data_IF_259270756270
#
_entry.id   IF_259270756270
#
_cell.length_a   1.000
_cell.length_b   1.000
_cell.length_c   1.000
_cell.angle_alpha   90.00
_cell.angle_beta   90.00
_cell.angle_gamma   90.00
#
_symmetry.space_group_name_H-M   'P 1'
#
loop_
_entity.id
_entity.type
_entity.pdbx_description
1 polymer ?
#
# COMPACT_ATOMS: atom_id res chain seq x y z
N UNK A 1 22.84 -3.34 6.95
CA UNK A 1 21.86 -3.93 7.96
C UNK A 1 20.28 -3.69 7.37
N UNK A 2 20.25 -2.69 6.83
CA UNK A 2 18.72 -1.66 6.27
C UNK A 2 17.86 -2.90 5.47
N UNK A 3 18.56 -3.39 4.04
CA UNK A 3 18.17 -4.39 3.29
C UNK A 3 17.80 -5.91 3.62
N UNK A 4 18.44 -6.24 4.95
CA UNK A 4 18.10 -7.35 5.47
C UNK A 4 16.83 -7.11 6.52
N UNK A 5 17.09 -6.43 7.72
CA UNK A 5 15.56 -5.76 8.03
C UNK A 5 14.27 -5.69 7.14
N UNK A 6 14.41 -4.85 6.25
CA UNK A 6 13.01 -4.44 4.99
C UNK A 6 13.06 -5.66 4.27
N UNK A 7 14.01 -6.67 3.92
CA UNK A 7 13.63 -7.99 3.53
C UNK A 7 12.87 -9.05 4.17
N UNK A 8 13.30 -8.69 5.51
CA UNK A 8 12.73 -9.73 7.17
C UNK A 8 11.11 -9.25 7.52
N UNK A 9 11.04 -8.25 7.31
CA UNK A 9 9.65 -7.18 7.74
C UNK A 9 8.77 -7.64 6.50
N UNK A 10 9.11 -7.46 5.43
CA UNK A 10 8.47 -6.94 4.36
C UNK A 10 8.19 -8.83 3.81
N UNK A 11 9.06 -10.06 4.38
CA UNK A 11 8.92 -11.50 4.04
C UNK A 11 7.80 -11.72 4.93
N UNK A 12 8.26 -11.31 6.78
CA UNK A 12 7.23 -11.15 7.38
C UNK A 12 5.59 -11.07 7.36
N UNK A 13 5.35 -10.31 6.62
CA UNK A 13 3.95 -9.50 6.61
C UNK A 13 3.45 -10.13 5.50
N UNK A 14 4.12 -10.83 4.52
CA UNK A 14 3.94 -11.25 3.32
C UNK A 14 3.41 -12.57 4.05
N UNK A 15 4.13 -13.45 4.60
CA UNK A 15 3.52 -14.54 5.29
C UNK A 15 2.73 -14.62 6.46
N UNK A 16 2.14 -13.48 6.89
CA UNK A 16 1.14 -13.34 7.56
C UNK A 16 -0.22 -12.91 6.93
N UNK A 17 0.25 -12.13 5.69
CA UNK A 17 -0.73 -12.29 4.94
C UNK A 17 -0.78 -13.80 4.05
N UNK A 18 -0.02 -14.71 3.43
CA UNK A 18 -0.44 -15.84 3.23
C UNK A 18 -1.01 -16.67 3.95
N UNK A 19 -0.67 -16.66 5.77
CA UNK A 19 -1.72 -16.92 6.43
C UNK A 19 -2.89 -16.92 6.34
N UNK A 20 -3.16 -15.36 6.40
CA UNK A 20 -4.88 -14.92 6.09
C UNK A 20 -5.34 -15.43 5.55
N UNK A 21 -4.61 -15.84 3.84
CA UNK A 21 -4.98 -16.48 2.92
C UNK A 21 -5.72 -17.56 3.05
N UNK A 22 -4.89 -18.45 3.40
CA UNK A 22 -4.91 -19.47 3.40
C UNK A 22 -5.77 -20.57 4.69
N UNK A 23 -5.87 -19.34 5.76
CA UNK A 23 -6.83 -20.17 6.95
C UNK A 23 -7.93 -19.34 6.85
N UNK A 24 -8.87 -18.65 6.02
CA UNK A 24 -9.67 -18.07 6.14
C UNK A 24 -10.41 -18.22 4.46
N UNK A 25 -11.43 -18.21 4.38
CA UNK A 25 -12.54 -17.71 3.37
C UNK A 25 -12.29 -16.89 2.73
N UNK A 26 -11.53 -16.09 3.03
CA UNK A 26 -11.76 -14.39 2.46
C UNK A 26 -11.12 -14.46 0.91
N UNK A 27 -12.05 -13.54 0.28
CA UNK A 27 -11.28 -13.60 -1.39
C UNK A 27 -10.58 -12.52 -1.45
N UNK A 28 -9.51 -12.93 -2.23
CA UNK A 28 -8.23 -12.08 -2.27
C UNK A 28 -8.55 -9.83 -1.61
N UNK A 29 -9.46 -9.98 -2.55
CA UNK A 29 -10.13 -8.91 -2.55
C UNK A 29 -10.20 -8.31 -1.45
N UNK A 30 -10.72 -8.90 -0.42
CA UNK A 30 -11.01 -8.77 0.79
C UNK A 30 -10.40 -8.62 2.03
N UNK A 31 -8.83 -9.30 1.34
CA UNK A 31 -7.83 -9.38 1.97
C UNK A 31 -6.94 -8.16 1.96
N UNK A 32 -6.90 -7.58 -0.05
CA UNK A 32 -5.95 -6.50 0.35
C UNK A 32 -6.39 -4.61 0.94
N UNK A 33 -8.23 -5.06 0.88
CA UNK A 33 -8.82 -3.74 1.12
C UNK A 33 -8.77 -3.73 2.93
N UNK A 34 -8.39 -5.16 3.77
CA UNK A 34 -8.36 -5.36 4.86
C UNK A 34 -7.04 -4.54 5.43
N UNK A 35 -5.88 -4.92 4.87
CA UNK A 35 -4.44 -4.42 4.86
C UNK A 35 -4.65 -2.64 4.60
N UNK A 36 -5.11 -2.55 3.26
CA UNK A 36 -4.62 -0.75 3.29
C UNK A 36 -5.84 0.07 4.02
N UNK A 37 -6.97 -0.62 4.72
CA UNK A 37 -7.41 0.26 6.00
C UNK A 37 -6.90 -0.06 6.96
N UNK A 38 -5.95 -1.30 7.32
CA UNK A 38 -5.33 -0.91 8.56
C UNK A 38 -3.88 -0.34 8.47
N UNK A 39 -3.60 0.24 7.37
CA UNK A 39 -2.21 0.53 7.46
C UNK A 39 -2.88 2.15 7.53
N UNK A 40 -4.31 2.60 7.01
CA UNK A 40 -4.72 3.98 7.26
C UNK A 40 -4.63 4.07 8.89
N UNK A 41 -5.31 3.01 9.50
CA UNK A 41 -5.58 3.03 10.68
C UNK A 41 -4.44 3.27 12.07
N UNK A 42 -3.41 2.66 11.21
CA UNK A 42 -1.96 2.39 11.92
C UNK A 42 -1.45 4.35 11.61
N UNK A 43 -1.22 4.82 10.89
CA UNK A 43 -1.03 5.82 10.06
C UNK A 43 -2.05 6.87 10.62
N UNK A 44 -3.22 6.95 10.76
CA UNK A 44 -3.67 7.73 12.07
C UNK A 44 -3.54 7.72 13.38
N UNK A 45 -3.15 6.76 13.88
CA UNK A 45 -2.47 6.17 15.38
C UNK A 45 -1.60 6.96 15.44
N UNK A 46 -0.48 7.33 14.30
CA UNK A 46 0.82 7.53 14.42
C UNK A 46 1.62 6.42 14.63
N UNK A 47 1.39 5.16 15.03
CA UNK A 47 2.16 3.82 14.93
C UNK A 47 2.88 3.23 13.77
N UNK A 48 2.01 4.23 12.06
CA UNK A 48 3.02 3.52 11.37
C UNK A 48 4.06 4.11 10.41
N UNK A 49 4.55 5.51 11.11
CA UNK A 49 5.70 6.47 11.36
C UNK A 49 6.85 5.67 11.60
N UNK A 50 6.94 5.81 13.04
CA UNK A 50 7.95 4.73 13.59
C UNK A 50 8.54 3.17 13.28
N UNK A 51 7.54 2.80 12.94
CA UNK A 51 7.61 1.37 12.44
C UNK A 51 7.79 1.48 10.88
N UNK A 52 7.73 2.18 9.92
CA UNK A 52 8.04 2.55 8.77
C UNK A 52 9.60 3.25 8.65
N UNK A 53 9.96 3.84 10.04
CA UNK A 53 11.57 4.19 10.09
C UNK A 53 12.43 3.27 10.40
N UNK A 54 12.04 2.46 11.06
CA UNK A 54 12.59 0.71 11.12
C UNK A 54 12.55 0.02 10.19
N UNK A 55 11.40 -0.36 9.35
CA UNK A 55 11.36 -1.49 8.74
C UNK A 55 11.76 -0.64 7.46
N UNK A 56 11.90 0.31 6.75
CA UNK A 56 12.34 1.16 5.59
C UNK A 56 11.60 0.61 4.61
N UNK A 57 11.88 0.07 3.24
CA UNK A 57 10.90 -0.13 2.53
C UNK A 57 10.24 -2.06 2.77
N UNK A 58 10.63 -2.93 3.57
CA UNK A 58 9.58 -3.53 4.33
C UNK A 58 8.28 -3.11 5.07
N UNK A 59 8.37 -2.08 5.38
CA UNK A 59 7.14 -1.77 5.52
C UNK A 59 6.25 -0.38 4.56
N UNK A 60 7.23 0.24 4.02
CA UNK A 60 6.43 1.27 3.16
C UNK A 60 5.80 0.51 1.11
N UNK A 61 6.75 -0.39 1.18
CA UNK A 61 6.24 -1.16 -0.05
C UNK A 61 4.57 -1.89 -0.14
N UNK A 62 4.04 -2.64 0.88
CA UNK A 62 3.35 -3.39 1.24
C UNK A 62 2.05 -2.69 1.06
N UNK A 63 1.10 -3.28 0.77
CA UNK A 63 -0.64 -2.49 0.82
C UNK A 63 -0.45 -2.13 2.19
N UNK A 64 0.03 -2.46 3.24
CA UNK A 64 -0.13 -1.65 4.36
C UNK A 64 0.46 -0.36 4.57
N UNK A 65 1.70 -0.05 3.82
CA UNK A 65 2.10 1.23 3.29
C UNK A 65 1.61 2.72 2.87
N UNK A 66 0.72 1.09 1.68
CA UNK A 66 -0.08 2.27 0.46
C UNK A 66 -0.74 3.05 1.61
N UNK A 67 -2.08 1.81 2.72
CA UNK A 67 -2.70 3.22 3.42
C UNK A 67 -2.18 4.09 4.02
N UNK A 68 -0.93 3.63 4.58
CA UNK A 68 -0.59 5.18 5.69
C UNK A 68 -0.21 6.14 3.91
N UNK A 69 -0.07 5.79 3.56
CA UNK A 69 0.55 7.13 2.16
C UNK A 69 -1.12 7.77 2.24
N UNK A 70 -2.17 7.27 1.88
CA UNK A 70 -2.79 7.75 1.79
C UNK A 70 -3.86 8.89 2.92
N UNK A 71 -3.81 7.79 4.04
CA UNK A 71 -4.02 8.83 5.51
C UNK A 71 -3.41 10.06 5.40
N UNK A 72 -1.75 9.72 4.76
CA UNK A 72 -1.16 11.19 5.31
C UNK A 72 -1.26 12.25 3.94
N UNK A 73 -1.38 12.00 2.71
CA UNK A 73 -2.08 12.52 1.80
C UNK A 73 -3.58 13.67 1.93
N UNK A 74 -4.62 12.31 2.62
CA UNK A 74 -5.20 13.07 2.84
C UNK A 74 -5.34 14.13 4.11
N UNK A 75 -4.63 13.52 5.23
CA UNK A 75 -4.20 14.92 6.49
C UNK A 75 -3.67 15.52 5.62
N UNK A 76 -2.43 15.52 4.91
CA UNK A 76 -2.21 16.98 3.89
C UNK A 76 -2.95 17.70 3.42
N UNK A 77 -3.79 17.43 2.50
CA UNK A 77 -4.72 17.92 1.69
C UNK A 77 -5.95 18.85 2.39
N UNK A 78 -6.60 17.99 3.47
CA UNK A 78 -7.42 18.62 4.78
C UNK A 78 -6.46 19.67 5.39
N UNK A 79 -4.94 19.95 5.64
CA UNK A 79 -4.59 21.19 6.22
C UNK A 79 -4.49 22.01 5.21
N UNK A 80 -4.74 21.87 3.87
CA UNK A 80 -4.22 22.72 2.72
C UNK A 80 -5.57 23.59 2.32
N UNK A 81 -6.25 22.42 1.89
CA UNK A 81 -8.03 22.64 1.43
C UNK A 81 -8.85 22.72 2.58
N UNK A 82 -8.75 22.62 3.63
CA UNK A 82 -10.36 22.41 4.72
C UNK A 82 -11.33 21.38 4.02
N UNK A 83 -11.78 21.00 4.20
CA UNK A 83 -13.25 20.28 4.19
C UNK A 83 -13.08 19.28 2.66
N UNK A 84 -12.59 20.03 2.27
CA UNK A 84 -12.90 19.37 -0.06
C UNK A 84 -11.25 18.81 0.23
N UNK A 85 -10.04 18.42 1.21
CA UNK A 85 -9.28 18.09 0.99
C UNK A 85 -9.76 16.53 1.27
N UNK A 86 -10.38 15.84 2.04
CA UNK A 86 -10.76 14.62 2.10
C UNK A 86 -10.83 14.04 0.95
N UNK A 87 -11.46 14.42 -0.18
CA UNK A 87 -11.61 13.91 -1.78
C UNK A 87 -10.68 13.73 -2.37
N UNK A 88 -9.79 14.76 -2.12
CA UNK A 88 -8.65 15.10 -3.39
C UNK A 88 -7.40 14.82 -2.52
N UNK A 89 -6.77 14.52 -1.52
CA UNK A 89 -5.99 14.06 -0.76
C UNK A 89 -4.82 12.51 -1.19
N UNK A 90 -6.07 11.66 -0.71
CA UNK A 90 -5.19 9.94 -0.90
C UNK A 90 -5.45 9.94 -2.32
N UNK A 91 -6.56 10.70 -3.47
CA UNK A 91 -6.01 10.58 -5.11
C UNK A 91 -4.69 11.20 -5.42
N UNK A 92 -4.65 12.25 -4.54
CA UNK A 92 -3.29 13.08 -5.22
C UNK A 92 -2.08 12.10 -4.73
N UNK A 93 -2.29 11.42 -3.58
CA UNK A 93 -1.03 10.85 -3.08
C UNK A 93 -1.21 9.44 -3.99
N UNK A 94 -2.05 8.60 -4.03
CA UNK A 94 -2.00 7.55 -4.71
C UNK A 94 -1.54 7.50 -6.71
N UNK A 95 -2.02 8.82 -7.44
CA UNK A 95 -2.01 9.21 -8.40
C UNK A 95 -0.88 8.61 -9.01
N UNK A 96 0.93 8.93 -8.29
CA UNK A 96 1.98 9.10 -9.39
C UNK A 96 2.34 7.50 -9.15
N UNK A 97 2.04 6.63 -8.16
CA UNK A 97 2.41 5.20 -7.99
C UNK A 97 1.14 4.60 -9.17
N UNK A 98 -0.38 4.90 -9.37
CA UNK A 98 -0.71 4.18 -9.98
C UNK A 98 -0.73 4.56 -11.19
N UNK A 99 -0.19 5.47 -12.13
CA UNK A 99 0.18 6.39 -13.01
C UNK A 99 1.34 5.22 -13.97
N UNK A 100 2.19 5.39 -13.00
CA UNK A 100 3.44 4.61 -13.06
C UNK A 100 2.77 3.10 -13.05
N UNK A 101 2.59 2.08 -12.57
CA UNK A 101 1.78 1.06 -12.64
C UNK A 101 0.86 1.21 -13.95
N UNK A 102 0.27 1.38 -14.70
CA UNK A 102 -0.37 1.95 -15.63
C UNK A 102 0.12 1.79 -17.35
N UNK A 103 1.04 2.68 -16.66
CA UNK A 103 2.40 3.46 -17.87
C UNK A 103 3.26 1.96 -18.29
N UNK A 104 3.80 1.71 -17.39
CA UNK A 104 4.85 0.55 -17.85
C UNK A 104 4.32 -0.83 -17.85
N UNK A 105 3.07 -0.71 -17.55
CA UNK A 105 2.08 -2.09 -17.79
C UNK A 105 1.47 -1.93 -19.22
N UNK A 106 1.28 -1.26 -19.47
CA UNK A 106 1.27 -0.93 -21.55
C UNK A 106 2.29 -1.27 -21.97
N UNK A 107 3.06 -0.44 -21.97
CA UNK A 107 4.87 -0.59 -21.99
C UNK A 107 4.76 -2.31 -22.80
N UNK A 108 4.59 -2.94 -21.51
CA UNK A 108 5.35 -4.18 -21.37
C UNK A 108 4.17 -5.09 -21.91
N UNK A 109 3.03 -5.17 -22.33
CA UNK A 109 2.09 -5.09 -23.24
C UNK A 109 2.24 -5.35 -24.84
N UNK A 110 3.42 -4.16 -25.20
CA UNK A 110 4.15 -4.57 -26.55
C UNK A 110 5.02 -5.37 -26.74
N UNK A 111 6.03 -5.91 -25.58
CA UNK A 111 6.77 -6.53 -25.63
C UNK A 111 6.60 -8.16 -25.15
N UNK A 112 5.44 -8.16 -24.66
CA UNK A 112 4.97 -9.39 -23.89
C UNK A 112 3.49 -9.45 -24.36
N UNK A 113 2.68 -10.75 -24.42
CA UNK A 113 1.57 -11.11 -25.18
C UNK A 113 1.09 -11.56 -24.00
N UNK A 114 0.70 -11.13 -22.34
CA UNK A 114 -0.15 -11.43 -21.54
C UNK A 114 -1.51 -11.56 -21.48
N UNK A 115 -1.66 -13.22 -22.15
CA UNK A 115 -2.95 -13.94 -22.15
C UNK A 115 -3.97 -14.04 -20.56
N UNK A 116 -4.99 -13.63 -20.23
CA UNK A 116 -5.82 -13.60 -19.48
C UNK A 116 -5.86 -15.32 -19.40
N UNK A 117 -6.36 -16.20 -18.38
CA UNK A 117 -6.25 -17.29 -18.56
C UNK A 117 -7.94 -17.46 -17.73
N UNK A 118 -8.14 -18.23 -18.75
CA UNK A 118 -9.71 -18.50 -18.63
C UNK A 118 -10.06 -18.58 -17.54
#
# INVERSE_FOLDING_TARGET
MEYITAFVIGGLICAVVQILLDRTKLMPGRVMVLLVCTGALLGFCGIYKPFQEFAGSGASVPLLGFGNVLWQGVKEAVDQNGFIGIFMGGFKAGAVGISAALIFGYIASFIFDPKMKK
#
